data_IF_833761212211
#
_entry.id   IF_833761212211
#
_cell.length_a   1.000
_cell.length_b   1.000
_cell.length_c   1.000
_cell.angle_alpha   90.00
_cell.angle_beta   90.00
_cell.angle_gamma   90.00
#
_symmetry.space_group_name_H-M   'P 1'
#
loop_
_entity.id
_entity.type
_entity.pdbx_description
1 polymer ?
#
# COMPACT_ATOMS: atom_id res chain seq x y z
N UNK A 1 -5.28 -3.44 14.46
CA UNK A 1 -4.33 -4.23 14.11
C UNK A 1 -3.36 -3.75 13.89
N UNK A 2 -2.61 -2.88 12.55
CA UNK A 2 -1.99 -1.81 12.22
C UNK A 2 -1.45 -0.49 13.18
N UNK A 3 -2.53 -0.26 13.20
CA UNK A 3 -2.78 0.63 13.74
C UNK A 3 -2.00 0.42 15.69
N UNK A 4 -2.30 -0.47 16.14
CA UNK A 4 -1.55 -1.14 17.48
C UNK A 4 -0.66 -1.46 17.40
N UNK A 5 0.42 -1.91 16.41
CA UNK A 5 2.01 -2.29 16.25
C UNK A 5 2.36 -0.85 15.91
N UNK A 6 1.96 -0.22 15.05
CA UNK A 6 2.42 1.25 14.97
C UNK A 6 2.15 2.12 16.22
N UNK A 7 1.07 1.85 17.06
CA UNK A 7 0.89 2.50 18.38
C UNK A 7 1.24 1.67 19.38
N UNK A 8 1.90 0.59 19.43
CA UNK A 8 2.22 -0.01 20.62
C UNK A 8 4.11 0.22 20.56
N UNK A 9 4.60 0.50 18.83
CA UNK A 9 5.81 1.05 18.99
C UNK A 9 6.04 2.98 19.36
N UNK A 10 4.71 3.38 18.63
CA UNK A 10 4.42 4.78 19.07
C UNK A 10 4.42 4.83 20.20
N UNK A 11 3.22 3.77 21.17
CA UNK A 11 3.21 3.99 22.93
C UNK A 11 4.69 3.76 23.58
N UNK A 12 5.27 2.88 23.03
CA UNK A 12 6.84 2.90 23.50
C UNK A 12 7.80 4.19 23.51
N UNK A 13 7.35 5.13 22.41
CA UNK A 13 7.73 6.25 21.79
C UNK A 13 6.97 7.61 22.62
N UNK A 14 5.76 7.53 23.08
CA UNK A 14 4.62 8.64 23.34
C UNK A 14 4.22 8.08 25.01
N UNK A 15 3.99 7.23 25.19
CA UNK A 15 3.60 6.98 26.61
C UNK A 15 4.58 7.38 27.87
N UNK A 16 5.59 7.84 27.06
CA UNK A 16 6.84 8.90 27.55
C UNK A 16 6.02 10.67 27.99
N UNK A 17 5.24 10.93 27.15
CA UNK A 17 4.63 12.70 27.35
C UNK A 17 3.75 12.67 28.62
N UNK A 18 3.25 11.66 29.27
CA UNK A 18 2.11 12.25 30.32
C UNK A 18 2.53 12.38 31.60
N UNK A 19 4.03 12.93 32.13
CA UNK A 19 4.66 13.21 33.00
C UNK A 19 5.27 14.29 32.60
N UNK A 20 4.46 15.60 32.60
CA UNK A 20 4.82 17.00 33.23
C UNK A 20 4.86 17.89 32.22
N UNK A 21 3.57 19.08 32.77
CA UNK A 21 3.67 20.58 32.09
C UNK A 21 2.38 20.15 30.99
N UNK A 22 0.97 21.01 31.91
CA UNK A 22 0.63 22.15 31.21
C UNK A 22 1.00 23.13 31.03
N UNK A 23 0.76 23.95 30.00
CA UNK A 23 0.54 24.79 28.84
C UNK A 23 -0.10 24.94 27.63
N UNK A 24 -0.98 25.36 28.10
CA UNK A 24 -1.83 26.02 26.83
C UNK A 24 -0.89 27.14 25.70
N UNK A 25 -1.18 27.09 24.62
CA UNK A 25 -1.31 28.24 24.00
C UNK A 25 -1.98 27.53 22.30
N UNK A 26 -2.88 28.46 22.05
CA UNK A 26 -3.18 28.85 20.64
C UNK A 26 -2.51 28.63 19.58
N UNK A 27 -2.44 28.17 18.26
CA UNK A 27 -2.21 28.75 17.14
C UNK A 27 -1.10 28.58 16.50
N UNK A 28 -0.88 27.78 15.47
CA UNK A 28 -0.12 27.32 14.24
C UNK A 28 0.94 26.97 13.92
N UNK A 29 1.90 26.54 14.40
CA UNK A 29 3.00 26.28 13.69
C UNK A 29 3.48 24.50 13.33
N UNK A 30 2.96 23.64 12.38
CA UNK A 30 3.50 22.70 11.66
C UNK A 30 4.68 22.15 11.63
N UNK A 31 6.00 23.25 11.53
CA UNK A 31 7.06 23.20 11.65
C UNK A 31 7.97 22.92 12.97
N UNK A 32 7.59 23.27 14.21
CA UNK A 32 7.63 22.85 15.54
C UNK A 32 7.57 21.77 16.39
N UNK A 33 6.34 20.89 16.16
CA UNK A 33 5.71 19.77 16.59
C UNK A 33 6.91 19.12 16.16
N UNK A 34 7.83 18.97 14.44
CA UNK A 34 8.47 17.97 14.19
C UNK A 34 9.80 18.29 15.02
N UNK A 35 10.41 19.38 15.16
CA UNK A 35 11.63 19.67 15.83
C UNK A 35 11.73 19.58 17.44
N UNK A 36 10.26 19.64 17.94
CA UNK A 36 10.48 19.84 19.60
C UNK A 36 10.07 17.82 19.82
N UNK A 37 9.79 16.94 18.75
CA UNK A 37 10.11 15.83 18.43
C UNK A 37 11.27 15.24 18.70
N UNK A 38 11.69 15.61 17.79
CA UNK A 38 12.80 15.43 18.07
C UNK A 38 14.09 15.42 19.35
N UNK A 39 14.12 16.89 19.84
CA UNK A 39 14.41 17.44 21.44
C UNK A 39 14.30 16.25 22.15
N UNK A 40 12.86 15.77 22.63
CA UNK A 40 12.43 15.06 23.52
C UNK A 40 12.64 13.60 23.85
N UNK A 41 12.68 13.25 22.52
CA UNK A 41 13.69 11.54 22.10
C UNK A 41 14.90 11.32 23.02
N UNK A 42 15.92 12.64 23.21
CA UNK A 42 16.87 12.68 23.97
C UNK A 42 16.77 12.22 25.51
N UNK A 43 15.75 12.88 26.16
CA UNK A 43 15.51 13.27 27.67
C UNK A 43 14.57 11.54 28.31
N UNK A 44 14.11 10.69 27.40
CA UNK A 44 13.31 9.44 27.90
C UNK A 44 14.33 8.40 27.52
N UNK A 45 15.31 8.49 26.58
CA UNK A 45 16.20 7.00 26.07
C UNK A 45 16.58 6.50 26.87
N UNK A 46 16.37 6.96 28.29
CA UNK A 46 17.50 6.55 29.85
C UNK A 46 16.25 5.48 30.50
N UNK A 47 15.07 5.84 30.51
CA UNK A 47 14.00 4.83 31.80
C UNK A 47 13.58 3.70 31.57
N UNK A 48 13.87 3.20 29.60
CA UNK A 48 13.04 1.92 29.62
C UNK A 48 14.26 1.09 29.71
N UNK A 49 15.81 1.46 29.35
CA UNK A 49 16.83 0.42 28.97
C UNK A 49 17.50 -0.28 30.41
N UNK A 50 16.92 0.16 31.50
CA UNK A 50 17.33 -0.06 32.91
C UNK A 50 17.03 -1.90 33.02
N UNK A 51 15.91 -2.18 32.26
CA UNK A 51 14.79 -3.43 32.21
C UNK A 51 15.01 -4.29 31.09
N UNK A 52 16.41 -5.23 30.67
CA UNK A 52 16.40 -5.48 29.50
C UNK A 52 15.27 -6.57 29.35
N UNK A 53 15.23 -7.29 30.42
CA UNK A 53 13.87 -8.70 29.95
C UNK A 53 12.19 -8.44 29.99
N UNK A 54 12.09 -6.65 30.17
CA UNK A 54 11.01 -6.47 29.58
C UNK A 54 11.14 -5.74 28.25
N UNK A 55 12.45 -4.92 27.71
CA UNK A 55 12.63 -5.08 26.16
C UNK A 55 12.79 -6.38 25.08
N UNK A 56 13.31 -6.83 25.77
CA UNK A 56 13.33 -8.64 25.11
C UNK A 56 11.66 -8.86 24.52
N UNK A 57 11.01 -9.41 26.05
CA UNK A 57 9.63 -9.63 25.91
C UNK A 57 8.92 -8.70 25.01
N UNK A 58 9.79 -7.28 24.73
CA UNK A 58 8.71 -6.63 23.73
C UNK A 58 9.00 -7.02 22.36
N UNK A 59 10.64 -6.89 22.24
CA UNK A 59 10.90 -7.20 20.78
C UNK A 59 10.05 -8.82 20.35
N UNK A 60 10.23 -9.83 21.19
CA UNK A 60 9.50 -11.02 20.69
C UNK A 60 8.09 -10.85 20.83
N UNK A 61 7.47 -10.12 21.29
CA UNK A 61 5.97 -9.90 21.10
C UNK A 61 5.53 -8.88 19.64
N UNK A 62 6.55 -8.14 19.44
CA UNK A 62 6.30 -7.57 18.40
C UNK A 62 6.75 -8.36 16.88
N UNK A 63 7.97 -9.53 17.34
CA UNK A 63 8.19 -10.34 16.36
C UNK A 63 7.10 -11.40 15.62
N UNK A 64 6.42 -11.50 16.31
CA UNK A 64 5.47 -12.76 16.80
C UNK A 64 4.18 -11.83 15.69
N UNK A 65 3.62 -10.42 16.05
CA UNK A 65 2.48 -9.84 15.52
C UNK A 65 2.93 -10.01 13.90
N UNK A 66 4.21 -9.30 13.41
CA UNK A 66 5.14 -9.22 12.48
C UNK A 66 4.80 -10.27 11.43
N UNK A 67 4.99 -11.59 12.28
CA UNK A 67 4.94 -13.00 11.40
C UNK A 67 3.59 -13.22 11.43
N UNK A 68 2.92 -12.94 12.48
CA UNK A 68 1.23 -13.07 11.91
C UNK A 68 0.13 -12.13 10.81
N UNK A 69 1.04 -10.90 10.97
CA UNK A 69 1.07 -10.07 9.94
C UNK A 69 1.31 -10.46 8.25
N UNK A 70 2.44 -11.23 8.24
CA UNK A 70 3.19 -11.94 7.08
C UNK A 70 2.14 -13.14 6.66
N UNK A 71 2.00 -13.95 7.79
CA UNK A 71 0.68 -15.02 7.43
C UNK A 71 0.04 -14.62 7.10
N UNK A 72 -0.99 -13.60 7.43
CA UNK A 72 -2.32 -13.21 7.07
C UNK A 72 -2.40 -12.42 5.67
N UNK A 73 -1.11 -12.08 5.09
CA UNK A 73 -1.29 -11.43 4.05
C UNK A 73 -1.21 -12.68 2.96
N UNK A 74 -0.09 -13.56 3.20
CA UNK A 74 0.12 -14.47 2.42
C UNK A 74 -1.70 -15.52 2.33
N UNK A 75 -2.14 -15.74 3.19
CA UNK A 75 -3.71 -15.94 3.23
C UNK A 75 -4.47 -15.63 2.17
N UNK A 76 -4.51 -14.26 2.92
CA UNK A 76 -5.07 -13.60 1.45
C UNK A 76 -4.41 -13.44 0.26
N UNK A 77 -3.41 -13.42 0.00
CA UNK A 77 -3.14 -13.85 -1.70
C UNK A 77 -3.38 -14.95 -2.22
N UNK A 78 -3.60 -16.24 -1.20
CA UNK A 78 -3.94 -17.52 -1.56
C UNK A 78 -4.92 -17.58 -1.68
N UNK A 79 -6.19 -16.71 -1.40
CA UNK A 79 -7.77 -16.76 -1.46
C UNK A 79 -7.71 -15.71 -2.67
N UNK A 80 -7.25 -14.19 -2.28
CA UNK A 80 -7.99 -13.14 -3.01
C UNK A 80 -7.37 -12.77 -4.51
N UNK A 81 -5.97 -13.77 -4.56
CA UNK A 81 -4.82 -13.39 -5.38
C UNK A 81 -5.52 -13.72 -7.23
N UNK A 82 -6.18 -15.05 -7.27
CA UNK A 82 -6.78 -15.30 -7.97
C UNK A 82 -7.85 -14.58 -8.92
N UNK A 83 -8.30 -13.71 -7.66
CA UNK A 83 -9.79 -13.05 -8.22
C UNK A 83 -9.18 -11.68 -8.19
N UNK A 84 -8.25 -11.24 -8.07
CA UNK A 84 -7.53 -9.98 -7.77
C UNK A 84 -6.96 -9.67 -9.75
N UNK A 85 -6.61 -11.12 -9.83
CA UNK A 85 -5.76 -11.42 -11.56
C UNK A 85 -6.84 -11.45 -12.36
N UNK A 86 -7.80 -12.26 -11.95
CA UNK A 86 -9.22 -12.44 -13.06
C UNK A 86 -10.25 -11.18 -12.76
N UNK A 87 -9.86 -10.14 -11.93
CA UNK A 87 -10.77 -8.83 -12.22
C UNK A 87 -9.72 -8.12 -13.25
N UNK A 88 -8.84 -7.79 -12.92
CA UNK A 88 -7.73 -7.28 -13.96
C UNK A 88 -8.04 -7.88 -15.22
N UNK A 89 -7.65 -9.20 -15.33
CA UNK A 89 -8.09 -9.66 -16.96
C UNK A 89 -9.29 -9.45 -17.20
N UNK A 90 -10.10 -9.28 -16.55
CA UNK A 90 -11.58 -8.67 -16.82
C UNK A 90 -12.11 -7.43 -17.00
N UNK A 91 -10.84 -6.49 -16.26
CA UNK A 91 -11.29 -5.01 -16.68
C UNK A 91 -10.38 -4.56 -18.25
N UNK A 92 -9.68 -5.13 -18.21
CA UNK A 92 -8.60 -5.49 -19.98
C UNK A 92 -9.46 -5.76 -20.76
N UNK A 93 -10.25 -7.13 -20.93
CA UNK A 93 -10.99 -7.66 -21.66
C UNK A 93 -11.94 -6.77 -22.00
N UNK A 94 -12.58 -6.49 -21.28
CA UNK A 94 -14.38 -5.34 -21.29
C UNK A 94 -13.96 -4.23 -21.96
N UNK A 95 -12.70 -3.51 -21.72
CA UNK A 95 -12.16 -2.68 -22.69
C UNK A 95 -12.19 -2.76 -24.02
N UNK A 96 -11.64 -3.92 -24.25
CA UNK A 96 -10.77 -4.33 -25.54
C UNK A 96 -12.63 -4.20 -26.36
N UNK A 97 -13.23 -5.42 -25.40
CA UNK A 97 -14.48 -5.61 -26.31
C UNK A 97 -15.74 -3.96 -26.54
N UNK A 98 -15.37 -3.40 -25.40
CA UNK A 98 -16.36 -1.95 -25.88
C UNK A 98 -15.51 -1.05 -26.65
N UNK A 99 -14.23 -1.20 -26.81
CA UNK A 99 -13.88 0.04 -27.88
C UNK A 99 -13.90 -0.87 -29.09
N UNK A 100 -14.10 -2.66 -29.42
CA UNK A 100 -14.01 -2.82 -30.36
C UNK A 100 -15.89 -3.05 -30.97
N UNK A 101 -16.86 -3.10 -30.14
CA UNK A 101 -18.08 -2.42 -30.18
C UNK A 101 -18.19 -1.38 -30.70
N UNK A 102 -17.49 -0.34 -30.40
CA UNK A 102 -17.68 1.42 -30.58
C UNK A 102 -17.05 1.06 -32.25
N UNK A 103 -16.11 0.30 -32.52
CA UNK A 103 -15.35 0.92 -34.20
C UNK A 103 -15.98 -0.30 -34.87
N UNK A 104 -16.95 -1.17 -35.22
CA UNK A 104 -17.63 -1.69 -35.56
C UNK A 104 -19.00 -1.05 -35.67
N UNK A 105 -19.56 -0.33 -35.03
CA UNK A 105 -20.62 0.74 -34.88
C UNK A 105 -20.16 1.75 -35.87
N UNK A 106 -19.42 2.90 -35.86
CA UNK A 106 -18.81 3.50 -36.84
C UNK A 106 -18.47 3.14 -38.10
N UNK A 107 -17.58 2.37 -38.36
CA UNK A 107 -17.74 1.69 -39.37
C UNK A 107 -18.96 1.32 -40.52
N UNK A 108 -19.72 0.63 -39.58
CA UNK A 108 -21.41 0.20 -39.95
C UNK A 108 -21.96 1.41 -40.04
N UNK A 109 -22.56 2.13 -39.51
CA UNK A 109 -22.80 3.52 -39.90
C UNK A 109 -22.75 4.31 -41.15
N UNK A 110 -21.08 4.44 -41.36
CA UNK A 110 -20.21 5.05 -42.54
C UNK A 110 -20.55 4.37 -43.72
N UNK A 111 -20.76 2.93 -43.65
CA UNK A 111 -20.50 1.94 -45.24
C UNK A 111 -22.38 1.76 -45.32
N UNK A 112 -23.09 2.31 -44.35
CA UNK A 112 -24.67 2.11 -44.56
C UNK A 112 -25.08 3.11 -45.18
N UNK A 113 -24.85 4.46 -44.47
CA UNK A 113 -25.77 6.04 -44.89
C UNK A 113 -27.18 5.32 -44.27
N UNK A 114 -27.39 4.74 -43.06
CA UNK A 114 -28.55 4.69 -42.37
C UNK A 114 -28.58 5.49 -41.64
N UNK A 115 -29.25 6.12 -41.77
CA UNK A 115 -29.74 7.67 -40.55
C UNK A 115 -30.22 7.17 -39.10
N UNK A 116 -31.00 6.27 -38.68
CA UNK A 116 -30.62 5.67 -37.52
C UNK A 116 -31.23 4.31 -36.95
N UNK A 117 -29.75 3.91 -36.70
CA UNK A 117 -29.71 2.92 -35.81
C UNK A 117 -30.29 3.91 -33.94
N UNK A 118 -31.26 3.17 -32.89
CA UNK A 118 -31.18 3.90 -32.13
C UNK A 118 -30.00 4.52 -31.47
N UNK A 119 -29.70 5.61 -31.20
CA UNK A 119 -28.40 6.61 -31.18
C UNK A 119 -28.48 6.62 -29.52
N UNK A 120 -29.65 6.27 -28.95
CA UNK A 120 -30.23 6.23 -27.69
C UNK A 120 -29.61 4.71 -26.85
N UNK A 121 -29.27 3.57 -27.58
CA UNK A 121 -29.35 2.10 -27.21
C UNK A 121 -27.46 2.38 -26.76
N UNK A 122 -27.40 3.16 -28.45
CA UNK A 122 -25.70 2.83 -28.05
C UNK A 122 -24.92 3.74 -27.00
N UNK A 123 -25.77 5.20 -26.45
CA UNK A 123 -25.60 6.01 -25.81
C UNK A 123 -25.78 5.23 -24.07
N UNK A 124 -26.61 4.41 -23.99
CA UNK A 124 -27.10 3.32 -23.03
C UNK A 124 -25.85 2.68 -22.89
N UNK A 125 -25.69 2.22 -23.87
CA UNK A 125 -24.14 1.12 -24.10
C UNK A 125 -22.97 1.67 -23.63
N UNK A 126 -22.94 2.64 -23.78
CA UNK A 126 -21.38 3.32 -23.38
C UNK A 126 -21.49 3.86 -22.15
N UNK A 127 -22.75 4.54 -21.70
CA UNK A 127 -22.62 4.72 -20.65
C UNK A 127 -22.54 3.79 -19.10
N UNK A 128 -23.22 2.51 -19.55
CA UNK A 128 -23.50 1.40 -18.81
C UNK A 128 -21.42 0.63 -19.09
N UNK A 129 -21.06 0.48 -19.92
CA UNK A 129 -19.80 0.38 -19.77
C UNK A 129 -18.68 0.96 -19.03
N UNK A 130 -18.87 2.16 -19.10
CA UNK A 130 -18.07 3.76 -18.76
C UNK A 130 -18.21 3.61 -16.71
N UNK A 131 -19.38 3.24 -16.62
CA UNK A 131 -19.84 2.75 -15.35
C UNK A 131 -19.93 1.78 -14.56
N UNK A 132 -19.78 0.63 -15.54
CA UNK A 132 -19.27 -0.91 -15.22
C UNK A 132 -17.69 -0.70 -14.92
N UNK A 133 -16.57 -0.17 -16.18
CA UNK A 133 -15.32 -0.06 -16.02
C UNK A 133 -15.24 0.68 -14.79
N UNK A 134 -15.31 1.89 -14.67
CA UNK A 134 -15.23 2.69 -12.80
C UNK A 134 -15.24 2.04 -12.16
N UNK A 135 -16.32 1.22 -11.71
CA UNK A 135 -16.43 0.72 -10.83
C UNK A 135 -15.51 -0.14 -10.40
N UNK A 136 -15.06 -1.07 -11.43
CA UNK A 136 -14.00 -2.41 -11.14
C UNK A 136 -13.11 -1.89 -10.99
N UNK A 137 -12.57 -0.56 -12.09
CA UNK A 137 -11.60 0.60 -11.57
C UNK A 137 -11.40 0.44 -10.00
N UNK A 138 -12.30 1.40 -9.48
CA UNK A 138 -12.61 2.28 -8.22
C UNK A 138 -12.08 0.42 -7.35
N UNK A 139 -12.48 -0.21 -7.38
CA UNK A 139 -12.47 -1.70 -6.11
C UNK A 139 -10.86 -1.69 -6.65
N UNK A 140 -10.26 -1.90 -7.60
CA UNK A 140 -9.29 -2.33 -7.83
C UNK A 140 -8.05 -1.08 -7.18
N UNK A 141 -8.13 -0.20 -7.41
CA UNK A 141 -7.65 1.20 -6.74
C UNK A 141 -7.47 0.57 -5.14
N UNK A 142 -8.76 0.68 -4.99
CA UNK A 142 -8.97 0.33 -3.04
C UNK A 142 -8.13 -0.92 -2.74
N UNK A 143 -8.19 -1.80 -3.27
CA UNK A 143 -6.81 -2.58 -2.89
C UNK A 143 -5.88 -2.42 -3.28
N UNK A 144 -5.17 -1.99 -3.99
CA UNK A 144 -3.58 -1.45 -4.60
C UNK A 144 -3.57 -0.18 -3.00
N UNK A 145 -4.54 0.32 -2.95
CA UNK A 145 -3.71 1.27 -1.93
C UNK A 145 -3.45 0.36 -0.38
N UNK A 146 -4.45 -0.32 0.12
CA UNK A 146 -4.16 -1.00 0.76
C UNK A 146 -3.85 -2.16 1.04
N UNK A 147 -3.33 -2.55 -0.26
CA UNK A 147 -1.21 -3.61 -0.21
C UNK A 147 -0.15 -2.74 -0.32
N UNK A 148 -0.21 -1.28 -1.15
CA UNK A 148 0.73 -0.01 -0.49
C UNK A 148 0.92 0.34 0.90
N UNK A 149 -0.28 0.36 1.79
CA UNK A 149 -0.25 0.66 2.90
C UNK A 149 0.06 -0.31 4.30
N UNK A 150 -0.17 -1.25 3.47
CA UNK A 150 0.17 -2.98 3.91
C UNK A 150 1.96 -3.01 3.84
N UNK A 151 2.28 -3.05 2.79
CA UNK A 151 3.84 -2.95 2.42
C UNK A 151 4.82 -1.78 3.09
N UNK A 152 4.14 -0.74 2.92
CA UNK A 152 4.81 0.46 4.03
C UNK A 152 4.91 0.47 4.99
N UNK A 153 4.12 -0.30 5.87
CA UNK A 153 4.08 -0.75 7.43
C UNK A 153 5.07 -1.36 7.70
N UNK A 154 5.01 -2.69 7.16
CA UNK A 154 6.48 -3.80 6.88
C UNK A 154 7.63 -2.80 6.89
N UNK A 155 7.76 -1.85 5.39
CA UNK A 155 9.27 -1.58 5.77
C UNK A 155 9.49 -0.48 6.55
N UNK A 156 8.75 0.08 7.16
CA UNK A 156 8.61 0.98 8.32
C UNK A 156 8.85 0.47 9.63
N UNK A 157 8.41 -0.78 10.10
CA UNK A 157 8.62 -1.46 10.88
C UNK A 157 10.51 -1.88 10.67
N UNK A 158 10.99 -2.35 9.53
CA UNK A 158 12.47 -2.77 9.50
C UNK A 158 13.39 -1.24 9.70
N UNK A 159 12.84 0.19 8.84
CA UNK A 159 13.27 1.21 9.11
C UNK A 159 13.24 1.86 10.52
N UNK A 160 12.52 1.82 11.62
CA UNK A 160 12.47 2.42 12.88
C UNK A 160 13.47 0.94 13.52
N UNK A 161 13.01 -0.12 13.26
CA UNK A 161 14.28 -1.04 14.31
C UNK A 161 15.50 -0.68 14.03
N UNK A 162 15.98 -0.56 12.52
CA UNK A 162 17.32 0.07 12.20
C UNK A 162 17.95 1.33 12.90
N UNK A 163 17.15 2.33 12.36
CA UNK A 163 17.26 3.70 13.40
C UNK A 163 17.24 3.42 14.82
N UNK A 164 16.58 2.31 15.49
CA UNK A 164 16.81 2.45 17.45
C UNK A 164 18.32 1.91 17.28
N UNK A 165 18.81 0.64 16.46
CA UNK A 165 20.09 0.36 16.80
C UNK A 165 20.85 1.42 16.32
N UNK A 166 20.88 2.72 15.63
CA UNK A 166 22.09 3.66 15.12
C UNK A 166 22.36 4.40 16.57
N UNK A 167 21.11 4.04 17.46
CA UNK A 167 21.56 4.89 18.32
C UNK A 167 22.66 4.73 19.29
N UNK A 168 23.29 5.42 20.34
CA UNK A 168 24.68 5.18 21.02
C UNK A 168 25.00 4.46 22.08
N UNK A 169 23.71 3.99 22.35
CA UNK A 169 23.47 2.88 23.48
C UNK A 169 23.89 1.68 23.41
N UNK A 170 23.76 1.15 21.61
CA UNK A 170 23.99 -0.21 21.27
C UNK A 170 25.54 -0.34 21.12
N UNK A 171 26.51 0.68 21.33
CA UNK A 171 27.68 0.82 21.18
C UNK A 171 28.61 -0.10 22.33
N UNK A 172 27.78 -0.06 23.54
CA UNK A 172 28.48 -0.56 24.69
C UNK A 172 27.86 -2.04 24.56
N UNK A 173 28.94 -2.85 24.62
CA UNK A 173 28.92 -4.10 24.39
C UNK A 173 28.91 -5.06 24.90
N UNK A 174 28.55 -4.63 26.76
CA UNK A 174 28.29 -5.79 27.95
C UNK A 174 27.16 -6.04 28.06
N UNK A 175 26.88 -7.55 28.17
CA UNK A 175 25.39 -7.94 28.70
C UNK A 175 24.45 -8.32 27.86
N UNK A 176 23.18 -7.96 28.47
CA UNK A 176 21.82 -7.87 28.00
C UNK A 176 21.44 -7.05 27.13
N UNK A 177 22.37 -6.10 27.16
CA UNK A 177 22.58 -4.91 25.74
C UNK A 177 22.79 -5.51 24.59
N UNK A 178 23.57 -6.48 24.67
CA UNK A 178 23.65 -7.22 23.25
C UNK A 178 22.82 -7.91 22.69
N UNK A 179 21.94 -8.90 23.74
CA UNK A 179 20.84 -9.64 23.21
C UNK A 179 19.73 -9.10 22.86
N UNK A 180 19.53 -7.74 23.30
CA UNK A 180 18.58 -6.75 22.79
C UNK A 180 19.05 -6.26 21.18
N UNK A 181 20.26 -5.69 21.04
CA UNK A 181 20.47 -5.55 19.95
C UNK A 181 20.52 -6.72 19.04
N UNK A 182 20.78 -7.85 19.15
CA UNK A 182 21.00 -8.83 18.47
C UNK A 182 19.48 -8.91 17.70
N UNK A 183 18.48 -9.26 18.94
CA UNK A 183 17.06 -9.21 18.66
C UNK A 183 16.23 -8.32 17.69
N UNK A 184 17.14 -7.11 17.68
CA UNK A 184 16.27 -5.84 17.04
C UNK A 184 17.07 -6.38 15.93
N UNK A 185 18.45 -6.64 15.58
CA UNK A 185 19.37 -6.64 14.34
C UNK A 185 17.73 -8.12 13.61
N UNK A 186 17.39 -9.01 14.46
CA UNK A 186 17.33 -9.94 13.97
C UNK A 186 15.88 -9.79 12.98
N UNK A 187 14.89 -8.54 14.08
CA UNK A 187 13.76 -8.27 13.72
C UNK A 187 13.93 -7.34 12.27
N UNK A 188 14.69 -6.20 12.68
CA UNK A 188 14.65 -5.46 11.18
C UNK A 188 14.76 -6.18 9.89
N UNK A 189 16.11 -7.21 9.90
CA UNK A 189 15.79 -8.21 8.89
C UNK A 189 15.10 -8.85 8.28
N UNK A 190 14.38 -9.19 9.55
CA UNK A 190 12.74 -10.06 9.37
C UNK A 190 11.82 -9.28 8.51
N UNK A 191 11.84 -7.99 9.00
CA UNK A 191 11.06 -7.23 8.49
C UNK A 191 11.11 -6.46 7.56
N UNK A 192 12.92 -5.98 6.59
CA UNK A 192 13.48 -6.17 5.67
C UNK A 192 12.83 -7.65 4.28
N UNK A 193 13.44 -8.62 4.67
CA UNK A 193 13.55 -10.07 3.95
C UNK A 193 11.81 -10.63 3.65
N UNK A 194 11.06 -10.38 4.71
CA UNK A 194 9.62 -10.44 4.75
C UNK A 194 8.97 -9.77 5.16
N UNK A 195 8.29 -8.68 3.66
CA UNK A 195 7.60 -7.72 3.87
C UNK A 195 6.09 -7.84 3.58
N UNK A 196 5.09 -7.90 4.01
CA UNK A 196 3.60 -8.34 3.95
C UNK A 196 3.15 -7.45 2.75
N UNK A 197 3.03 -7.93 1.70
CA UNK A 197 2.56 -7.58 0.04
C UNK A 197 1.20 -8.14 -0.18
N UNK A 198 0.63 -7.43 -0.68
CA UNK A 198 -0.74 -7.96 -1.66
C UNK A 198 0.31 -8.47 -3.15
N UNK A 199 -0.47 -9.68 -3.44
CA UNK A 199 0.22 -10.47 -4.79
C UNK A 199 -0.99 -11.11 -5.62
N UNK A 200 -1.19 -10.78 -6.76
CA UNK A 200 -2.17 -11.18 -8.13
C UNK A 200 -1.58 -12.67 -8.33
N UNK A 201 -1.81 -14.04 -7.06
CA UNK A 201 -1.45 -15.25 -7.73
C UNK A 201 -0.13 -15.30 -8.04
N UNK A 202 0.40 -14.35 -7.22
CA UNK A 202 2.13 -14.85 -7.62
C UNK A 202 2.59 -14.19 -8.75
N UNK A 203 1.81 -13.82 -10.12
CA UNK A 203 2.20 -12.83 -10.93
C UNK A 203 2.80 -11.68 -10.89
N UNK A 204 2.25 -10.88 -9.84
CA UNK A 204 2.37 -9.18 -9.51
C UNK A 204 1.79 -9.18 -8.40
N UNK A 205 2.75 -8.08 -7.80
CA UNK A 205 2.45 -7.49 -6.67
C UNK A 205 1.45 -6.30 -6.86
N UNK A 206 0.25 -6.02 -5.89
CA UNK A 206 -0.86 -5.37 -6.25
C UNK A 206 -0.70 -3.62 -5.91
N UNK A 207 -0.10 -2.62 -6.90
CA UNK A 207 0.29 -1.76 -6.22
C UNK A 207 -0.54 -0.46 -7.51
N UNK A 208 -0.39 0.70 -6.95
CA UNK A 208 -0.58 1.95 -8.31
C UNK A 208 0.45 1.89 -9.43
N UNK A 209 1.71 1.01 -9.33
CA UNK A 209 2.73 1.35 -10.33
C UNK A 209 1.79 0.20 -11.35
N UNK A 210 1.58 -0.79 -11.11
CA UNK A 210 1.41 -1.90 -11.80
C UNK A 210 -0.09 -1.54 -12.45
N UNK A 211 -1.27 -1.13 -11.75
CA UNK A 211 -2.15 0.07 -11.90
C UNK A 211 -2.63 1.09 -13.34
N UNK A 212 -1.22 1.86 -13.07
CA UNK A 212 -0.81 2.38 -13.64
C UNK A 212 0.03 2.06 -15.67
N UNK A 213 0.23 0.76 -15.46
CA UNK A 213 0.92 0.58 -16.45
C UNK A 213 -0.08 -0.28 -16.95
N UNK A 214 -1.18 -1.13 -16.47
CA UNK A 214 -2.13 -1.28 -16.82
C UNK A 214 -3.45 -0.49 -17.78
N UNK A 215 -3.96 0.74 -17.23
CA UNK A 215 -4.47 1.91 -17.60
C UNK A 215 -3.28 2.35 -18.83
N UNK A 216 -1.89 2.62 -18.78
CA UNK A 216 -1.08 2.80 -20.40
C UNK A 216 -0.86 1.93 -21.18
N UNK A 217 -1.27 1.09 -20.92
CA UNK A 217 -1.54 0.05 -21.76
C UNK A 217 -2.73 -0.03 -22.39
N UNK A 218 -3.55 -0.19 -22.18
CA UNK A 218 -5.20 -0.23 -22.37
C UNK A 218 -5.53 1.27 -22.98
N UNK A 219 -4.76 2.56 -22.69
CA UNK A 219 -5.24 3.97 -23.68
C UNK A 219 -3.88 3.96 -24.60
N UNK A 220 -3.09 3.44 -24.64
CA UNK A 220 -1.83 2.74 -26.20
C UNK A 220 -2.63 2.32 -27.01
N UNK A 221 -3.39 1.28 -26.62
CA UNK A 221 -4.16 0.63 -27.22
C UNK A 221 -5.28 1.02 -27.88
N UNK A 222 -6.17 1.85 -27.48
CA UNK A 222 -7.44 2.76 -27.69
C UNK A 222 -6.90 3.63 -29.12
N UNK A 223 -5.85 4.45 -28.80
CA UNK A 223 -5.23 5.36 -29.41
C UNK A 223 -5.03 5.00 -30.55
N UNK A 224 -3.96 3.76 -30.72
CA UNK A 224 -3.57 2.86 -31.91
C UNK A 224 -4.94 2.52 -32.66
N UNK A 225 -5.68 1.88 -31.98
CA UNK A 225 -6.88 1.46 -32.56
C UNK A 225 -8.23 2.39 -33.64
N UNK A 226 -7.97 3.54 -32.67
CA UNK A 226 -8.65 5.11 -33.33
C UNK A 226 -7.57 5.39 -34.65
N UNK A 227 -5.79 5.23 -34.21
CA UNK A 227 -5.13 5.61 -35.80
C UNK A 227 -5.85 4.69 -36.71
N UNK A 228 -5.92 3.23 -36.68
CA UNK A 228 -6.18 2.54 -37.57
C UNK A 228 -8.17 2.92 -38.38
N UNK A 229 -8.51 2.71 -37.77
CA UNK A 229 -9.79 3.25 -38.30
C UNK A 229 -10.17 4.73 -38.83
N UNK A 230 -9.21 5.99 -38.20
CA UNK A 230 -9.14 6.97 -38.98
C UNK A 230 -8.62 6.44 -39.84
N UNK A 231 -7.45 6.05 -40.40
CA UNK A 231 -6.55 5.84 -41.57
C UNK A 231 -7.27 4.99 -42.74
N UNK A 232 -7.99 4.34 -42.71
CA UNK A 232 -8.96 3.60 -43.34
C UNK A 232 -10.12 4.36 -44.25
N UNK A 233 -10.36 5.63 -43.74
CA UNK A 233 -11.29 6.29 -44.28
C UNK A 233 -10.21 7.84 -45.05
#
# INVERSE_FOLDING_TARGET
MFFDLNQELLLLYHKEDNHQATTKIDGIDISAATLAADLNINKIKVIYLHKPPKCLAILEKLTKKHNELCHLADHLNDYMGIIIFLQLVSIIANIVWSLTVLFEYDIREVALNKINPPLIALICHIVYNLVWILSMMGLTIFIALVGRGLTQEGRNTSIYSYKILENQWFQAQDGEAALVKSQLILLAKQAETRCPVLSAAGFFVVDLEILGLVLANVFAFGIVAVQFVLNEH
#
